data_IF_796640789582
#
_entry.id   IF_796640789582
#
_cell.length_a   1.000
_cell.length_b   1.000
_cell.length_c   1.000
_cell.angle_alpha   90.00
_cell.angle_beta   90.00
_cell.angle_gamma   90.00
#
_symmetry.space_group_name_H-M   'P 1'
#
loop_
_entity.id
_entity.type
_entity.pdbx_description
1 polymer ?
#
# COMPACT_ATOMS: atom_id res chain seq x y z
N UNK A 1 36.99 -11.51 -18.48
CA UNK A 1 36.10 -11.67 -17.88
C UNK A 1 35.47 -10.72 -16.69
N UNK A 2 34.74 -9.78 -16.63
CA UNK A 2 33.94 -9.27 -16.03
C UNK A 2 32.81 -9.10 -16.32
N UNK A 3 31.65 -9.87 -15.58
CA UNK A 3 30.57 -10.37 -15.46
C UNK A 3 29.62 -9.15 -15.51
N UNK A 4 28.96 -8.89 -16.92
CA UNK A 4 28.22 -8.03 -17.27
C UNK A 4 27.00 -7.90 -15.88
N UNK A 5 26.52 -7.89 -14.74
CA UNK A 5 25.75 -8.41 -14.00
C UNK A 5 24.46 -7.10 -14.63
N UNK A 6 23.69 -8.04 -15.43
CA UNK A 6 22.18 -7.15 -15.51
C UNK A 6 21.55 -6.38 -14.09
N UNK A 7 21.39 -5.31 -14.71
CA UNK A 7 21.01 -4.40 -13.52
C UNK A 7 19.29 -4.71 -13.83
N UNK A 8 19.04 -5.54 -13.00
CA UNK A 8 17.24 -5.37 -13.68
C UNK A 8 17.29 -4.46 -12.88
N UNK A 9 15.96 -3.56 -14.08
CA UNK A 9 15.49 -2.43 -13.87
C UNK A 9 14.53 -2.36 -12.76
N UNK A 10 14.58 -2.25 -11.54
CA UNK A 10 13.71 -2.94 -10.72
C UNK A 10 12.70 -1.63 -10.93
N UNK A 11 11.84 -1.54 -11.07
CA UNK A 11 10.67 -0.66 -11.46
C UNK A 11 9.92 -0.38 -10.22
N UNK A 12 9.79 0.39 -10.03
CA UNK A 12 8.79 0.85 -8.90
C UNK A 12 7.42 0.88 -9.19
N UNK A 13 6.22 0.06 -8.16
CA UNK A 13 5.53 -0.40 -8.31
C UNK A 13 4.41 -0.64 -7.01
N UNK A 14 3.25 -0.92 -6.78
CA UNK A 14 2.94 -0.86 -5.87
C UNK A 14 1.52 -2.09 -6.34
N UNK A 15 1.29 -2.86 -5.43
CA UNK A 15 -0.28 -3.82 -5.57
C UNK A 15 -0.37 -4.22 -4.47
N UNK A 16 -1.91 -3.95 -4.18
CA UNK A 16 -2.78 -4.46 -3.16
C UNK A 16 -3.77 -5.18 -3.92
N UNK A 17 -3.93 -6.12 -3.00
CA UNK A 17 -4.71 -7.63 -3.13
C UNK A 17 -5.85 -7.88 -2.06
N UNK A 18 -6.88 -7.48 -2.11
CA UNK A 18 -8.02 -7.64 -1.43
C UNK A 18 -9.74 -8.73 -1.89
N UNK A 19 -10.30 -9.04 -1.54
CA UNK A 19 -11.19 -9.32 -1.31
C UNK A 19 -12.44 -9.26 -2.86
N UNK A 20 -12.75 -9.72 -2.95
CA UNK A 20 -14.19 -9.47 -4.44
C UNK A 20 -14.66 -8.27 -3.53
N UNK A 21 -15.47 -8.47 -2.59
CA UNK A 21 -15.98 -7.88 -1.73
C UNK A 21 -15.81 -6.14 -1.79
N UNK A 22 -14.31 -5.88 -1.32
CA UNK A 22 -13.56 -4.57 -1.39
C UNK A 22 -13.53 -3.75 -2.33
N UNK A 23 -14.13 -4.22 -3.44
CA UNK A 23 -13.89 -3.63 -4.97
C UNK A 23 -13.95 -1.62 -4.73
N UNK A 24 -14.69 -1.23 -3.93
CA UNK A 24 -15.02 -0.44 -3.84
C UNK A 24 -13.55 1.00 -3.00
N UNK A 25 -13.15 -0.13 -2.11
CA UNK A 25 -12.07 0.62 -1.48
C UNK A 25 -11.17 0.50 -2.25
N UNK A 26 -10.61 -0.58 -3.66
CA UNK A 26 -9.40 -0.66 -4.76
C UNK A 26 -9.86 0.90 -5.47
N UNK A 27 -11.43 0.88 -5.92
CA UNK A 27 -12.05 1.65 -6.58
C UNK A 27 -11.38 3.60 -5.90
N UNK A 28 -11.71 3.53 -4.44
CA UNK A 28 -11.22 4.52 -4.20
C UNK A 28 -9.69 5.22 -4.28
N UNK A 29 -8.79 4.64 -4.13
CA UNK A 29 -7.79 3.90 -4.54
C UNK A 29 -6.94 4.76 -5.58
N UNK A 30 -7.89 3.81 -6.61
CA UNK A 30 -7.34 3.74 -7.92
C UNK A 30 -7.86 5.68 -8.77
N UNK A 31 -9.19 5.93 -8.26
CA UNK A 31 -9.54 7.14 -7.86
C UNK A 31 -8.82 8.79 -7.91
N UNK A 32 -7.60 8.21 -6.75
CA UNK A 32 -6.56 8.98 -6.65
C UNK A 32 -5.65 9.34 -7.20
N UNK A 33 -4.89 7.48 -7.66
CA UNK A 33 -3.61 7.62 -7.43
C UNK A 33 -3.58 7.07 -8.85
N UNK A 34 -4.82 6.76 -10.02
CA UNK A 34 -5.00 5.98 -11.09
C UNK A 34 -5.08 4.55 -11.30
N UNK A 35 -3.92 3.99 -11.62
CA UNK A 35 -3.52 2.59 -12.16
C UNK A 35 -4.65 1.69 -12.48
N UNK A 36 -4.61 0.38 -12.22
CA UNK A 36 -5.66 -0.81 -12.54
C UNK A 36 -5.59 -1.75 -11.78
N UNK A 37 -7.57 -2.08 -12.00
CA UNK A 37 -7.88 -3.49 -11.37
C UNK A 37 -8.08 -4.42 -12.24
N UNK A 38 -7.74 -5.77 -11.40
CA UNK A 38 -8.11 -6.75 -12.43
C UNK A 38 -8.65 -8.01 -11.56
N UNK A 39 -9.30 -8.87 -11.93
CA UNK A 39 -9.61 -9.98 -11.12
C UNK A 39 -7.94 -11.10 -11.36
N UNK A 40 -7.96 -11.75 -10.21
CA UNK A 40 -6.95 -12.72 -9.81
C UNK A 40 -7.65 -13.67 -10.04
N UNK A 41 -6.66 -14.70 -11.41
CA UNK A 41 -7.63 -15.95 -11.90
C UNK A 41 -7.50 -16.84 -10.95
N UNK A 42 -8.28 -17.62 -10.71
CA UNK A 42 -8.62 -18.80 -9.12
C UNK A 42 -8.81 -18.47 -8.10
N UNK A 43 -8.70 -17.02 -7.87
CA UNK A 43 -9.46 -16.87 -6.31
C UNK A 43 -10.30 -15.89 -6.24
N UNK A 44 -11.00 -15.70 -5.52
CA UNK A 44 -11.98 -14.68 -5.07
C UNK A 44 -11.57 -13.42 -4.83
N UNK A 45 -10.55 -12.52 -5.34
CA UNK A 45 -9.82 -11.90 -5.11
C UNK A 45 -9.58 -10.56 -6.30
N UNK A 46 -9.73 -9.28 -5.64
CA UNK A 46 -9.33 -8.03 -6.76
C UNK A 46 -7.74 -7.58 -6.63
N UNK A 47 -7.06 -7.36 -7.53
CA UNK A 47 -6.01 -6.96 -7.85
C UNK A 47 -5.71 -5.89 -8.34
N UNK A 48 -5.12 -4.83 -7.44
CA UNK A 48 -4.64 -2.98 -7.83
C UNK A 48 -3.45 -2.77 -8.04
N UNK A 49 -2.86 -2.59 -9.45
CA UNK A 49 -1.80 -2.22 -8.98
C UNK A 49 -1.28 -0.67 -10.11
N UNK A 50 -0.55 -0.55 -9.54
CA UNK A 50 -0.16 1.21 -9.65
C UNK A 50 1.57 1.09 -10.41
N UNK A 51 1.92 1.39 -11.07
CA UNK A 51 3.16 1.59 -12.27
C UNK A 51 3.24 2.86 -12.66
N UNK A 52 2.79 3.48 -13.10
CA UNK A 52 2.94 5.20 -13.61
C UNK A 52 3.52 5.74 -12.65
N UNK A 53 4.54 6.25 -13.10
CA UNK A 53 6.11 7.19 -12.08
C UNK A 53 4.94 8.46 -11.40
N UNK A 54 3.68 8.73 -11.83
CA UNK A 54 3.44 10.31 -11.55
C UNK A 54 2.63 9.23 -10.03
N UNK A 55 1.44 8.92 -10.41
CA UNK A 55 0.84 8.04 -9.25
C UNK A 55 1.70 7.55 -8.15
N UNK A 56 2.71 6.56 -8.50
CA UNK A 56 3.26 6.44 -7.41
C UNK A 56 4.30 8.00 -6.65
N UNK A 57 4.54 8.67 -7.45
CA UNK A 57 5.43 10.19 -6.62
C UNK A 57 4.05 10.83 -5.54
N UNK A 58 3.02 10.71 -6.37
CA UNK A 58 1.74 11.40 -5.52
C UNK A 58 1.95 10.05 -4.39
N UNK A 59 1.54 9.07 -4.76
CA UNK A 59 1.07 8.40 -2.97
C UNK A 59 2.47 8.15 -2.63
N UNK A 60 3.35 8.41 -2.70
CA UNK A 60 4.70 8.48 -2.22
C UNK A 60 4.67 9.56 -1.27
N UNK A 61 4.43 10.78 -1.97
CA UNK A 61 4.26 12.19 -1.10
C UNK A 61 3.21 11.87 -0.11
N UNK A 62 2.19 11.19 -0.46
CA UNK A 62 1.04 11.37 0.78
C UNK A 62 0.95 10.31 1.67
N UNK A 63 2.12 9.35 1.64
CA UNK A 63 2.12 8.17 2.71
C UNK A 63 3.39 8.19 3.47
N UNK A 64 4.26 9.40 2.64
CA UNK A 64 5.82 9.34 3.79
C UNK A 64 5.67 10.36 4.69
N UNK A 65 6.03 9.92 6.00
CA UNK A 65 5.41 10.28 7.21
C UNK A 65 4.25 9.64 8.25
N UNK A 66 3.04 8.32 7.49
CA UNK A 66 2.44 7.66 8.01
C UNK A 66 2.38 6.22 7.71
N UNK A 67 3.74 6.03 7.11
CA UNK A 67 4.41 4.38 7.55
C UNK A 67 4.53 4.55 8.65
N UNK A 68 3.94 3.33 9.29
CA UNK A 68 4.40 2.80 10.83
C UNK A 68 4.77 1.55 10.85
N UNK A 69 4.60 0.68 10.17
CA UNK A 69 4.88 -0.64 10.05
C UNK A 69 6.43 -0.64 9.37
N UNK A 70 7.58 -1.39 10.23
CA UNK A 70 9.21 -0.88 10.33
C UNK A 70 9.12 -1.55 8.85
N UNK A 71 8.88 -2.96 8.18
CA UNK A 71 9.29 -3.69 7.12
C UNK A 71 8.79 -2.84 5.55
N UNK A 72 7.57 -2.09 5.97
CA UNK A 72 6.90 -0.98 5.15
C UNK A 72 7.87 0.16 4.33
N UNK A 73 8.06 0.53 6.44
CA UNK A 73 9.03 1.71 6.42
C UNK A 73 10.59 1.22 5.71
N UNK A 74 11.18 0.32 5.58
CA UNK A 74 12.48 0.29 4.91
C UNK A 74 11.84 0.18 3.51
N UNK A 75 11.02 -0.68 3.06
CA UNK A 75 10.66 -0.33 1.36
C UNK A 75 10.36 0.76 0.98
N UNK A 76 9.65 1.40 1.80
CA UNK A 76 9.40 2.99 1.23
C UNK A 76 11.08 3.67 0.91
N UNK A 77 11.59 3.58 1.83
CA UNK A 77 13.24 3.80 1.70
C UNK A 77 13.89 3.85 0.99
N UNK A 78 13.91 2.23 0.70
CA UNK A 78 14.38 1.95 -0.66
C UNK A 78 13.50 2.91 -2.25
N UNK A 79 12.52 2.97 -1.84
CA UNK A 79 11.91 4.05 -3.36
C UNK A 79 12.19 5.63 -2.82
N UNK A 80 12.24 5.80 -1.85
CA UNK A 80 12.42 7.07 -1.53
C UNK A 80 14.01 7.61 -1.95
N UNK A 81 14.99 7.25 -1.74
CA UNK A 81 16.40 7.01 -2.03
C UNK A 81 16.04 7.10 -3.89
N UNK A 82 15.68 5.74 -4.28
CA UNK A 82 15.59 5.61 -5.67
C UNK A 82 14.66 7.15 -6.22
N UNK A 83 14.10 8.02 -6.24
CA UNK A 83 13.37 9.16 -6.41
C UNK A 83 14.02 10.11 -5.62
N UNK A 84 14.97 10.52 -5.09
CA UNK A 84 15.75 11.53 -4.00
C UNK A 84 14.73 12.28 -3.38
N UNK A 85 13.74 11.55 -2.34
CA UNK A 85 13.03 12.14 -1.08
C UNK A 85 13.16 11.49 -0.06
N UNK A 86 13.36 12.73 1.03
CA UNK A 86 13.50 12.62 2.10
C UNK A 86 12.17 11.83 3.10
N UNK A 87 13.00 10.54 3.80
CA UNK A 87 11.89 9.68 4.56
C UNK A 87 11.69 10.66 5.73
N UNK A 88 10.54 10.71 5.77
CA UNK A 88 9.50 11.11 7.20
C UNK A 88 9.27 9.97 7.75
N UNK A 89 9.93 9.86 9.28
CA UNK A 89 9.07 8.96 10.07
C UNK A 89 7.68 9.43 10.68
N UNK A 90 6.87 8.53 11.33
CA UNK A 90 5.72 8.49 11.69
C UNK A 90 5.70 9.70 12.78
N UNK A 91 5.11 10.68 13.06
CA UNK A 91 4.33 11.70 14.41
C UNK A 91 3.31 10.68 14.79
N UNK A 92 3.64 10.74 16.10
CA UNK A 92 2.50 10.48 17.34
C UNK A 92 1.11 10.24 16.88
N UNK A 93 0.51 9.59 17.23
CA UNK A 93 -0.65 9.27 16.58
C UNK A 93 -1.43 10.06 17.31
N UNK A 94 -2.96 10.77 16.80
CA UNK A 94 -3.76 11.68 17.52
C UNK A 94 -5.13 11.19 17.33
N UNK A 95 -6.19 11.71 18.10
CA UNK A 95 -7.38 11.04 17.71
C UNK A 95 -7.88 11.32 16.17
N UNK A 96 -7.39 12.76 16.00
CA UNK A 96 -7.63 13.25 14.07
C UNK A 96 -6.84 12.29 13.12
N UNK A 97 -6.70 11.20 13.34
CA UNK A 97 -5.78 10.64 12.41
C UNK A 97 -6.45 9.38 11.70
N UNK A 98 -6.82 9.60 10.66
CA UNK A 98 -7.49 8.19 9.67
C UNK A 98 -6.65 7.00 9.47
N UNK A 99 -5.26 7.38 9.91
CA UNK A 99 -3.95 6.26 10.11
C UNK A 99 -4.57 4.51 10.28
N UNK A 100 -5.23 4.85 11.71
CA UNK A 100 -5.87 4.11 12.43
C UNK A 100 -7.06 3.37 11.96
N UNK A 101 -8.22 4.06 11.55
CA UNK A 101 -9.16 3.24 10.69
C UNK A 101 -8.56 2.36 9.71
N UNK A 102 -8.16 2.98 8.89
CA UNK A 102 -7.52 2.25 7.63
C UNK A 102 -6.61 0.98 8.09
N UNK A 103 -5.76 1.44 9.55
CA UNK A 103 -4.98 -0.09 9.77
C UNK A 103 -6.07 -0.96 10.42
N UNK A 104 -7.17 -0.58 11.21
CA UNK A 104 -8.06 -1.73 11.81
C UNK A 104 -9.55 -1.78 10.33
N UNK A 105 -9.53 -1.07 9.59
CA UNK A 105 -10.35 -1.67 8.65
C UNK A 105 -9.37 -2.87 7.66
N UNK A 106 -8.01 -2.65 7.51
CA UNK A 106 -7.63 -3.91 6.93
C UNK A 106 -7.23 -5.50 7.53
N UNK A 107 -7.13 -5.06 9.33
CA UNK A 107 -6.50 -6.11 9.91
C UNK A 107 -7.78 -6.25 11.61
N UNK A 108 -8.86 -5.56 11.21
CA UNK A 108 -9.62 -5.59 12.46
C UNK A 108 -10.27 -6.74 12.27
N UNK A 109 -10.43 -7.18 13.27
CA UNK A 109 -12.03 -8.10 13.45
C UNK A 109 -13.08 -7.46 15.09
N UNK A 110 -14.07 -7.98 14.67
CA UNK A 110 -15.10 -7.77 15.91
C UNK A 110 -16.02 -8.99 16.18
N UNK A 111 -16.12 -9.78 17.01
CA UNK A 111 -16.40 -10.81 17.36
C UNK A 111 -17.81 -10.70 18.40
N UNK A 112 -18.80 -11.07 17.81
CA UNK A 112 -20.09 -11.40 19.44
C UNK A 112 -20.30 -12.54 19.71
N UNK A 113 -20.16 -13.02 20.42
CA UNK A 113 -20.39 -14.57 21.63
C UNK A 113 -21.94 -14.32 21.99
N UNK A 114 -22.71 -14.71 21.49
CA UNK A 114 -23.84 -14.83 22.04
C UNK A 114 -23.98 -16.10 23.18
N UNK A 115 -23.73 -15.54 24.57
CA UNK A 115 -23.29 -16.67 25.28
C UNK A 115 -24.40 -18.02 25.20
N UNK A 116 -24.30 -19.23 25.71
CA UNK A 116 -24.95 -19.82 26.04
C UNK A 116 -25.88 -20.07 27.42
N UNK A 117 -26.85 -19.43 27.16
CA UNK A 117 -27.86 -19.28 28.51
C UNK A 117 -28.16 -21.09 28.99
#
# INVERSE_FOLDING_TARGET
MQVGTSEAIRYASLEITMDIRDERALTAVKNVYGGSIKLRSGVSALRYRLHNKEGLLNLINDVNGEIRNPIRLIQLNYICVKYNITLNYPSKLTLNNGWFSGFWDAEGSIAINAGSN
#
